data_IF_002441858709
#
_entry.id   IF_002441858709
#
_cell.length_a   1.000
_cell.length_b   1.000
_cell.length_c   1.000
_cell.angle_alpha   90.00
_cell.angle_beta   90.00
_cell.angle_gamma   90.00
#
_symmetry.space_group_name_H-M   'P 1'
#
loop_
_entity.id
_entity.type
_entity.pdbx_description
1 polymer ?
#
# COMPACT_ATOMS: atom_id res chain seq x y z
N UNK A 1 22.99 -18.71 -7.48
CA UNK A 1 21.63 -18.61 -6.05
C UNK A 1 20.19 -19.03 -7.03
N UNK A 2 19.48 -19.39 -6.10
CA UNK A 2 18.06 -19.71 -6.78
C UNK A 2 17.59 -18.45 -6.40
N UNK A 3 16.55 -18.22 -7.42
CA UNK A 3 15.73 -17.00 -7.33
C UNK A 3 13.97 -17.26 -7.09
N UNK A 4 13.06 -16.35 -6.71
CA UNK A 4 11.77 -16.84 -6.83
C UNK A 4 11.19 -15.92 -7.68
N UNK A 5 9.98 -16.07 -8.38
CA UNK A 5 9.81 -15.19 -9.35
C UNK A 5 8.12 -15.58 -9.14
N UNK A 6 7.41 -14.51 -9.11
CA UNK A 6 6.06 -13.98 -8.99
C UNK A 6 5.40 -13.84 -10.66
N UNK A 7 4.56 -14.20 -11.02
CA UNK A 7 3.61 -13.24 -12.24
C UNK A 7 2.15 -13.00 -12.40
N UNK A 8 1.72 -11.52 -12.45
CA UNK A 8 0.38 -11.82 -12.38
C UNK A 8 0.36 -11.12 -13.74
N UNK A 9 -0.84 -11.83 -14.42
CA UNK A 9 -1.51 -11.55 -15.79
C UNK A 9 -2.76 -10.74 -15.50
N UNK A 10 -2.51 -9.86 -16.57
CA UNK A 10 -3.39 -9.06 -16.90
C UNK A 10 -3.62 -7.79 -15.85
N UNK A 11 -2.39 -7.77 -14.72
CA UNK A 11 -2.53 -6.25 -13.94
C UNK A 11 -0.92 -5.69 -14.50
N UNK A 12 -0.62 -4.20 -14.33
CA UNK A 12 0.42 -3.58 -14.49
C UNK A 12 1.07 -3.58 -13.37
N UNK A 13 2.34 -3.32 -13.21
CA UNK A 13 3.48 -3.59 -12.15
C UNK A 13 2.80 -2.74 -10.75
N UNK A 14 2.56 -1.28 -11.14
CA UNK A 14 2.09 -0.36 -10.06
C UNK A 14 1.37 -0.71 -9.07
N UNK A 15 0.08 -1.67 -9.87
CA UNK A 15 -1.38 -2.16 -9.30
C UNK A 15 -0.85 -3.42 -8.46
N UNK A 16 0.28 -4.43 -8.76
CA UNK A 16 0.49 -5.59 -8.19
C UNK A 16 1.77 -5.34 -7.36
N UNK A 17 2.98 -5.30 -8.07
CA UNK A 17 3.94 -5.77 -7.11
C UNK A 17 5.39 -4.58 -6.93
N UNK A 18 4.10 -3.17 -6.61
CA UNK A 18 4.98 -1.68 -6.30
C UNK A 18 5.18 -1.83 -4.91
N UNK A 19 3.92 -1.99 -3.96
CA UNK A 19 4.01 -1.80 -2.81
C UNK A 19 4.32 -3.44 -2.66
N UNK A 20 4.57 -4.55 -2.70
CA UNK A 20 5.17 -5.62 -2.51
C UNK A 20 6.51 -5.67 -2.31
N UNK A 21 7.00 -5.01 -3.24
CA UNK A 21 8.71 -4.46 -3.40
C UNK A 21 8.68 -3.75 -2.03
N UNK A 22 8.24 -2.62 -1.84
CA UNK A 22 8.61 -1.62 -1.17
C UNK A 22 8.36 -2.29 0.52
N UNK A 23 7.23 -3.13 0.64
CA UNK A 23 7.08 -3.27 1.81
C UNK A 23 8.00 -5.07 2.52
N UNK A 24 8.47 -5.67 1.25
CA UNK A 24 9.37 -6.85 1.09
C UNK A 24 10.85 -6.14 2.30
N UNK A 25 10.88 -5.10 1.08
CA UNK A 25 12.49 -4.61 1.71
C UNK A 25 12.48 -3.56 2.76
N UNK A 26 11.06 -2.63 2.99
CA UNK A 26 11.32 -2.17 4.58
C UNK A 26 11.18 -2.94 5.45
N UNK A 27 10.48 -4.31 5.53
CA UNK A 27 10.86 -5.39 6.46
C UNK A 27 11.92 -6.14 6.41
N UNK A 28 12.94 -5.80 5.55
CA UNK A 28 14.12 -6.99 5.24
C UNK A 28 15.07 -6.20 5.90
N UNK A 29 14.95 -4.26 5.85
CA UNK A 29 16.07 -3.10 6.78
C UNK A 29 15.81 -3.25 7.65
N UNK A 30 14.44 -4.04 8.60
CA UNK A 30 14.34 -3.89 9.90
C UNK A 30 15.72 -5.44 10.97
N UNK A 31 15.81 -6.15 10.05
CA UNK A 31 16.60 -6.93 10.21
C UNK A 31 16.23 -7.90 11.22
N UNK A 32 14.51 -7.74 11.53
CA UNK A 32 14.25 -8.69 12.49
C UNK A 32 13.57 -10.05 11.98
N UNK A 33 12.69 -9.40 11.13
CA UNK A 33 12.01 -10.64 10.70
C UNK A 33 12.54 -11.44 9.42
N UNK A 34 12.64 -12.71 9.08
CA UNK A 34 13.43 -13.13 7.95
C UNK A 34 12.52 -12.91 6.96
N UNK A 35 12.52 -12.20 5.68
CA UNK A 35 11.01 -12.32 4.66
C UNK A 35 12.51 -12.42 3.38
N UNK A 36 12.07 -12.44 2.24
CA UNK A 36 12.50 -12.79 0.84
C UNK A 36 13.11 -11.07 0.74
N UNK A 37 14.36 -10.73 -0.01
CA UNK A 37 14.54 -9.45 -0.43
C UNK A 37 13.98 -9.31 -1.61
N UNK A 38 13.51 -8.43 -2.30
CA UNK A 38 12.67 -7.93 -3.46
C UNK A 38 14.03 -7.27 -4.50
N UNK A 39 14.37 -7.99 -5.55
CA UNK A 39 15.35 -7.44 -6.66
C UNK A 39 14.82 -6.35 -6.98
N UNK A 40 13.99 -6.94 -7.79
CA UNK A 40 13.04 -5.93 -9.17
C UNK A 40 11.40 -6.62 -9.35
N UNK A 41 11.19 -5.91 -9.81
CA UNK A 41 9.71 -5.71 -10.29
C UNK A 41 9.55 -5.21 -11.56
N UNK A 42 8.74 -5.66 -12.39
CA UNK A 42 8.42 -5.29 -14.16
C UNK A 42 7.13 -5.92 -14.70
N UNK A 43 6.59 -4.96 -15.45
CA UNK A 43 5.67 -5.41 -16.07
C UNK A 43 6.29 -6.58 -17.10
N UNK A 44 5.27 -7.56 -17.73
CA UNK A 44 5.12 -8.41 -18.72
C UNK A 44 5.30 -8.04 -20.16
N UNK A 45 6.43 -7.75 -21.35
CA UNK A 45 6.34 -7.27 -22.18
C UNK A 45 6.50 -8.10 -23.46
N UNK A 46 5.32 -7.75 -24.34
CA UNK A 46 4.99 -8.71 -25.20
C UNK A 46 3.57 -8.79 -25.68
N UNK A 47 2.88 -10.33 -26.08
CA UNK A 47 1.28 -10.48 -26.75
C UNK A 47 0.69 -11.08 -24.84
N UNK A 48 1.53 -10.87 -23.71
CA UNK A 48 1.06 -11.42 -22.57
C UNK A 48 1.23 -9.72 -21.81
N UNK A 49 0.22 -9.49 -21.59
CA UNK A 49 0.06 -8.58 -20.66
C UNK A 49 -0.27 -8.71 -19.14
N UNK A 50 0.76 -7.88 -17.96
CA UNK A 50 0.77 -8.80 -16.38
C UNK A 50 2.11 -8.07 -16.07
N UNK A 51 2.57 -8.40 -15.25
CA UNK A 51 3.83 -8.36 -14.65
C UNK A 51 4.66 -9.21 -13.31
N UNK A 52 5.47 -9.17 -13.41
CA UNK A 52 6.25 -9.68 -12.16
C UNK A 52 7.15 -9.20 -11.09
N UNK A 53 7.40 -10.14 -10.45
CA UNK A 53 8.28 -9.89 -9.05
C UNK A 53 9.34 -10.80 -8.96
N UNK A 54 10.97 -10.58 -8.67
CA UNK A 54 12.25 -11.30 -8.43
C UNK A 54 12.93 -11.18 -6.97
N UNK A 55 12.75 -12.16 -6.36
CA UNK A 55 12.69 -12.13 -5.03
C UNK A 55 13.73 -13.31 -4.57
N UNK A 56 14.34 -13.23 -3.17
CA UNK A 56 14.98 -14.18 -2.87
C UNK A 56 14.30 -15.62 -2.51
N UNK A 57 15.04 -16.71 -3.33
CA UNK A 57 14.53 -18.24 -2.86
C UNK A 57 14.80 -18.62 -1.57
N UNK A 58 13.52 -18.94 -0.60
CA UNK A 58 13.42 -18.89 0.98
C UNK A 58 13.49 -20.54 0.93
N UNK A 59 14.16 -21.60 1.65
CA UNK A 59 13.72 -22.85 1.30
C UNK A 59 12.65 -23.11 2.77
N UNK A 60 11.73 -23.58 2.74
CA UNK A 60 10.36 -23.98 3.69
C UNK A 60 10.87 -24.93 4.82
N UNK A 61 11.90 -25.73 4.97
CA UNK A 61 12.10 -26.81 5.97
C UNK A 61 12.34 -26.41 7.35
N UNK A 62 12.54 -25.24 7.66
CA UNK A 62 12.40 -25.34 9.01
C UNK A 62 11.45 -25.96 9.81
N UNK A 63 11.42 -25.90 11.17
CA UNK A 63 10.49 -25.75 12.60
C UNK A 63 9.80 -24.83 12.46
N UNK A 64 8.71 -24.46 13.12
CA UNK A 64 8.08 -23.24 13.28
C UNK A 64 8.05 -23.36 14.90
N UNK A 65 8.40 -21.70 15.35
CA UNK A 65 8.69 -21.59 16.67
C UNK A 65 7.45 -20.13 16.84
N UNK A 66 6.49 -20.45 17.58
CA UNK A 66 5.28 -18.89 17.90
C UNK A 66 5.73 -18.02 18.74
N UNK A 67 6.73 -18.60 19.90
CA UNK A 67 7.43 -17.58 20.49
C UNK A 67 8.68 -16.85 19.56
N UNK A 68 9.03 -17.70 18.98
CA UNK A 68 10.36 -17.07 17.78
C UNK A 68 10.17 -15.72 16.92
N UNK A 69 8.50 -16.28 16.41
CA UNK A 69 7.65 -15.55 15.22
C UNK A 69 7.33 -14.03 15.81
N UNK A 70 6.63 -14.28 17.03
CA UNK A 70 5.90 -13.12 18.06
C UNK A 70 7.31 -12.35 18.77
N UNK A 71 8.13 -12.49 18.60
CA UNK A 71 9.33 -11.83 18.92
C UNK A 71 10.01 -10.96 18.37
N UNK A 72 9.99 -11.85 16.98
CA UNK A 72 10.97 -11.23 15.85
C UNK A 72 10.05 -10.10 15.19
N UNK A 73 8.68 -10.38 15.34
CA UNK A 73 7.65 -9.27 15.02
C UNK A 73 7.11 -7.58 15.75
N UNK A 74 7.47 -8.30 16.93
CA UNK A 74 7.48 -7.28 17.91
C UNK A 74 8.83 -6.28 17.64
N UNK A 75 9.47 -6.44 17.97
CA UNK A 75 11.14 -5.95 17.20
C UNK A 75 11.13 -5.48 15.94
N UNK A 76 10.41 -5.78 15.29
CA UNK A 76 9.83 -5.25 13.64
C UNK A 76 9.21 -4.13 13.75
N UNK A 77 7.82 -4.22 14.73
CA UNK A 77 7.45 -3.12 15.29
C UNK A 77 7.90 -1.99 16.07
N UNK A 78 8.57 -2.21 16.60
CA UNK A 78 9.90 -1.38 17.42
C UNK A 78 10.53 -0.53 16.66
N UNK A 79 11.25 -0.71 15.60
CA UNK A 79 12.32 -0.55 14.59
C UNK A 79 12.08 0.54 14.28
N UNK A 80 13.05 1.52 13.74
CA UNK A 80 12.83 2.77 13.12
C UNK A 80 11.83 2.35 11.92
N UNK A 81 11.42 3.35 11.58
CA UNK A 81 10.77 3.22 9.91
C UNK A 81 11.89 3.93 8.94
N UNK A 82 11.88 3.02 7.84
CA UNK A 82 12.84 3.26 7.04
C UNK A 82 12.47 4.99 6.16
N UNK A 83 10.93 5.48 5.89
CA UNK A 83 10.85 5.87 5.60
C UNK A 83 10.05 7.23 6.53
N UNK A 84 10.34 8.38 6.50
CA UNK A 84 9.95 9.65 7.27
C UNK A 84 8.12 9.76 7.24
N UNK A 85 7.82 8.81 5.87
CA UNK A 85 6.13 8.91 5.78
C UNK A 85 5.58 7.70 6.85
N UNK A 86 6.09 6.59 7.32
CA UNK A 86 5.76 5.55 8.22
C UNK A 86 6.06 5.92 9.37
N UNK A 87 7.11 6.85 9.77
CA UNK A 87 6.63 7.64 11.03
C UNK A 87 5.52 8.04 12.23
N UNK A 88 4.66 9.02 10.66
CA UNK A 88 3.55 9.63 11.09
C UNK A 88 2.76 8.66 11.66
N UNK A 89 2.35 7.48 11.69
CA UNK A 89 1.45 6.53 11.89
C UNK A 89 -0.07 7.04 11.39
N UNK A 90 -0.21 7.59 9.82
CA UNK A 90 -1.28 7.93 9.30
C UNK A 90 -2.11 6.60 8.96
N UNK A 91 -2.84 5.96 10.00
CA UNK A 91 -3.93 5.05 9.65
C UNK A 91 -4.52 5.80 8.45
N UNK A 92 -4.88 5.32 7.43
CA UNK A 92 -5.68 6.08 6.71
C UNK A 92 -7.54 6.43 7.30
N UNK A 93 -7.36 7.04 7.78
CA UNK A 93 -8.85 7.19 7.77
C UNK A 93 -9.58 6.81 7.05
N UNK A 94 -10.56 5.38 7.58
CA UNK A 94 -11.50 4.72 7.21
C UNK A 94 -12.75 6.32 6.80
N UNK A 95 -13.02 6.26 5.52
CA UNK A 95 -14.08 7.31 5.43
C UNK A 95 -15.08 6.50 5.31
N UNK A 96 -15.71 7.20 6.59
CA UNK A 96 -17.15 6.26 6.95
C UNK A 96 -18.63 6.98 6.18
N UNK A 97 -18.16 6.98 4.80
CA UNK A 97 -19.16 7.79 3.89
C UNK A 97 -20.03 6.15 3.49
N UNK A 98 -20.50 5.89 4.14
CA UNK A 98 -21.83 4.68 4.02
C UNK A 98 -22.68 5.96 3.13
N UNK A 99 -22.51 5.79 2.02
CA UNK A 99 -23.24 6.37 1.36
C UNK A 99 -24.56 5.65 1.68
N UNK A 100 -25.93 6.07 2.31
CA UNK A 100 -27.53 5.38 2.59
C UNK A 100 -27.88 6.58 1.58
N UNK A 101 -28.16 6.78 0.38
CA UNK A 101 -29.30 7.39 0.16
C UNK A 101 -30.65 7.58 0.49
N UNK A 102 -30.70 8.38 1.07
CA UNK A 102 -32.59 8.71 1.65
C UNK A 102 -32.86 10.03 1.46
N UNK A 103 -33.24 10.83 1.26
CA UNK A 103 -34.27 11.50 1.33
C UNK A 103 -34.52 12.86 1.68
N UNK A 104 -35.06 13.59 1.32
CA UNK A 104 -36.25 14.90 1.98
C UNK A 104 -35.56 15.94 2.89
N UNK A 105 -36.04 17.38 2.75
CA UNK A 105 -36.54 18.00 2.04
C UNK A 105 -36.09 19.71 2.29
N UNK A 106 -36.05 20.61 2.16
CA UNK A 106 -37.19 21.66 1.50
C UNK A 106 -36.80 22.99 2.55
N UNK A 107 -36.92 24.52 2.11
CA UNK A 107 -37.10 25.57 2.80
C UNK A 107 -36.23 26.49 2.65
N UNK A 108 -36.01 27.26 1.67
CA UNK A 108 -36.75 28.80 1.27
C UNK A 108 -36.04 29.66 2.27
N UNK A 109 -35.53 31.13 1.85
CA UNK A 109 -35.47 31.79 2.50
C UNK A 109 -34.04 33.03 2.09
N UNK A 110 -34.24 33.88 1.10
CA UNK A 110 -34.57 35.33 1.09
C UNK A 110 -33.10 35.77 1.45
N UNK A 111 -32.45 36.38 0.50
CA UNK A 111 -32.67 37.56 -0.18
C UNK A 111 -31.72 39.17 0.39
N UNK A 112 -30.79 39.43 -0.16
CA UNK A 112 -30.75 40.83 -0.50
C UNK A 112 -29.70 41.49 -1.48
N UNK A 113 -29.96 42.80 -2.36
CA UNK A 113 -29.11 43.45 -2.89
C UNK A 113 -27.98 43.71 -2.76
N UNK A 114 -27.29 43.98 -3.86
CA UNK A 114 -26.42 45.12 -4.36
C UNK A 114 -26.01 45.27 -5.64
N UNK A 115 -26.70 46.45 -6.15
CA UNK A 115 -26.30 46.67 -7.03
C UNK A 115 -25.46 48.10 -7.77
N UNK A 116 -25.19 48.66 -8.45
CA UNK A 116 -24.00 49.85 -9.17
C UNK A 116 -23.48 48.90 -10.25
N UNK A 117 -23.79 49.54 -11.54
CA UNK A 117 -22.94 50.90 -12.15
C UNK A 117 -22.20 51.10 -12.91
N UNK A 118 -21.68 50.86 -13.91
CA UNK A 118 -21.63 51.84 -15.01
C UNK A 118 -21.15 51.67 -16.60
N UNK A 119 -21.98 51.44 -17.51
CA UNK A 119 -21.22 52.78 -18.33
C UNK A 119 -20.71 52.66 -19.45
N UNK A 120 -21.28 53.28 -20.95
CA UNK A 120 -20.66 53.01 -22.32
C UNK A 120 -20.42 51.96 -22.95
#
# INVERSE_FOLDING_TARGET
GRLFAKLARGRPKEAMFAGEFEGLNAMAGTETVGVPRAFHYDDLYGRQQGSWILMDFIEMTSRLSQEDLGTRLALMHAAEPLRDEARGGKRRKKDDDGNDAAAAAAEEGDGDEVGDGDGD
#
